data_IF_596519803750
#
_entry.id   IF_596519803750
#
_cell.length_a   1.000
_cell.length_b   1.000
_cell.length_c   1.000
_cell.angle_alpha   90.00
_cell.angle_beta   90.00
_cell.angle_gamma   90.00
#
_symmetry.space_group_name_H-M   'P 1'
#
loop_
_entity.id
_entity.type
_entity.pdbx_description
1 polymer ?
#
# COMPACT_ATOMS: atom_id res chain seq x y z
N UNK A 1 8.86 18.25 -15.14
CA UNK A 1 8.70 16.80 -14.09
C UNK A 1 6.98 17.00 -13.61
N UNK A 2 6.82 15.96 -14.41
CA UNK A 2 5.13 15.52 -13.71
C UNK A 2 5.39 15.53 -12.29
N UNK A 3 4.09 16.32 -11.26
CA UNK A 3 3.97 16.13 -10.09
C UNK A 3 3.66 14.62 -9.30
N UNK A 4 4.24 13.95 -8.84
CA UNK A 4 4.29 12.47 -8.52
C UNK A 4 2.66 12.45 -7.81
N UNK A 5 2.36 11.29 -8.29
CA UNK A 5 0.68 11.04 -7.92
C UNK A 5 1.40 10.06 -6.20
N UNK A 6 0.59 10.40 -5.50
CA UNK A 6 0.69 9.94 -4.20
C UNK A 6 -0.47 8.93 -4.03
N UNK A 7 -0.06 7.75 -3.66
CA UNK A 7 -1.23 6.79 -2.72
C UNK A 7 -1.98 6.71 -2.04
N UNK A 8 -2.97 6.83 -2.23
CA UNK A 8 -3.92 6.86 -0.48
C UNK A 8 -3.68 6.20 0.67
N UNK A 9 -2.85 4.68 0.00
CA UNK A 9 -2.33 4.22 0.88
C UNK A 9 -1.03 4.43 1.50
N UNK A 10 -1.16 4.45 3.13
CA UNK A 10 0.26 4.26 3.46
C UNK A 10 1.17 3.14 3.71
N UNK A 11 1.70 2.64 3.19
CA UNK A 11 2.50 1.64 3.18
C UNK A 11 4.13 1.66 3.13
N UNK A 12 4.65 0.29 4.60
CA UNK A 12 5.56 0.25 4.25
C UNK A 12 6.25 0.19 3.29
N UNK A 13 8.07 0.47 2.68
CA UNK A 13 8.09 0.45 1.68
C UNK A 13 8.06 1.38 0.48
N UNK A 14 7.20 2.04 0.63
CA UNK A 14 6.85 2.60 -0.91
C UNK A 14 7.75 3.36 -1.57
N UNK A 15 7.99 3.46 -3.01
CA UNK A 15 8.52 4.13 -3.83
C UNK A 15 8.96 5.37 -4.07
N UNK A 16 7.93 6.57 -3.46
CA UNK A 16 7.97 7.96 -3.38
C UNK A 16 8.98 8.27 -3.50
N UNK A 17 9.87 7.95 -3.17
CA UNK A 17 11.75 8.96 -2.89
C UNK A 17 12.36 7.98 -4.35
N UNK A 18 11.73 6.82 -4.66
CA UNK A 18 12.64 6.38 -6.30
C UNK A 18 12.17 7.14 -7.08
N UNK A 19 10.24 7.47 -7.35
CA UNK A 19 9.85 7.38 -8.39
C UNK A 19 10.59 9.10 -8.35
N UNK A 20 10.57 10.11 -7.38
CA UNK A 20 11.13 11.15 -7.29
C UNK A 20 12.26 11.40 -7.78
N UNK A 21 13.31 10.32 -8.02
CA UNK A 21 14.36 10.05 -8.48
C UNK A 21 14.68 9.33 -9.77
N UNK A 22 13.54 9.59 -10.54
CA UNK A 22 13.00 9.27 -11.91
C UNK A 22 13.38 7.74 -11.90
N UNK A 23 12.61 7.07 -11.33
CA UNK A 23 12.47 5.21 -11.10
C UNK A 23 11.74 4.71 -12.93
N UNK A 24 10.68 6.08 -12.62
CA UNK A 24 9.31 5.57 -13.70
C UNK A 24 10.53 5.72 -15.28
N UNK A 25 11.35 6.52 -15.60
CA UNK A 25 12.42 6.98 -16.74
C UNK A 25 12.96 5.44 -17.18
N UNK A 26 13.00 4.41 -16.17
CA UNK A 26 14.11 3.47 -16.74
C UNK A 26 13.18 2.56 -16.91
N UNK A 27 11.71 2.50 -16.63
CA UNK A 27 10.77 1.46 -17.69
C UNK A 27 10.42 1.95 -19.37
N UNK A 28 9.73 0.65 -19.46
CA UNK A 28 9.77 0.47 -20.97
C UNK A 28 8.83 1.61 -21.37
N UNK A 29 8.75 2.51 -22.39
CA UNK A 29 7.47 3.71 -23.09
C UNK A 29 6.69 2.70 -23.74
N UNK A 30 5.01 2.79 -23.74
CA UNK A 30 3.89 2.08 -24.62
C UNK A 30 4.03 0.57 -23.89
N UNK A 31 3.65 1.00 -22.35
CA UNK A 31 3.02 -0.81 -21.75
C UNK A 31 2.04 -1.21 -22.24
N UNK A 32 2.09 -2.56 -22.50
CA UNK A 32 0.66 -2.83 -22.90
C UNK A 32 0.27 -2.97 -21.48
N UNK A 33 0.15 -4.13 -20.93
CA UNK A 33 0.25 -4.59 -19.28
C UNK A 33 1.18 -4.18 -18.41
N UNK A 34 0.69 -3.69 -17.72
CA UNK A 34 1.84 -3.10 -16.06
C UNK A 34 1.59 -3.95 -15.33
N UNK A 35 2.37 -5.39 -14.70
CA UNK A 35 2.27 -5.93 -13.92
C UNK A 35 2.82 -5.80 -12.63
N UNK A 36 2.01 -5.46 -11.84
CA UNK A 36 2.38 -4.87 -10.15
C UNK A 36 2.72 -5.98 -9.31
N UNK A 37 3.65 -6.78 -9.47
CA UNK A 37 3.40 -8.13 -8.71
C UNK A 37 3.41 -7.82 -7.12
N UNK A 38 3.87 -7.16 -6.59
CA UNK A 38 3.96 -6.59 -4.78
C UNK A 38 3.18 -5.28 -4.95
N UNK A 39 2.05 -5.34 -4.95
CA UNK A 39 1.08 -4.30 -5.20
C UNK A 39 1.57 -2.85 -4.34
N UNK A 40 1.69 -3.52 -2.84
CA UNK A 40 1.71 -2.51 -1.43
C UNK A 40 0.90 -1.16 -1.30
N UNK A 41 1.27 -0.26 -1.85
CA UNK A 41 0.45 0.78 -2.05
C UNK A 41 -0.34 1.49 -3.37
N UNK A 42 0.31 0.61 -4.17
CA UNK A 42 0.30 0.71 -5.52
C UNK A 42 0.68 1.78 -6.26
N UNK A 43 1.57 2.85 -5.56
CA UNK A 43 1.88 3.99 -5.66
C UNK A 43 2.89 3.29 -7.32
N UNK A 44 3.68 2.89 -7.50
CA UNK A 44 4.53 2.40 -8.70
C UNK A 44 3.45 2.32 -9.87
N UNK A 45 2.63 1.40 -9.90
CA UNK A 45 1.47 1.55 -11.16
C UNK A 45 0.39 2.46 -11.02
N UNK A 46 0.41 3.77 -9.80
CA UNK A 46 0.01 4.65 -10.10
C UNK A 46 0.42 5.94 -10.72
N UNK A 47 1.73 5.70 -11.34
CA UNK A 47 3.01 6.64 -11.80
C UNK A 47 3.19 6.31 -13.25
N UNK A 48 3.03 5.13 -12.95
CA UNK A 48 3.13 4.20 -14.54
C UNK A 48 2.28 4.58 -15.23
N UNK A 49 2.38 4.58 -16.91
CA UNK A 49 1.86 4.88 -18.30
C UNK A 49 1.54 3.79 -18.82
N UNK A 50 0.40 2.92 -18.62
CA UNK A 50 -0.02 1.52 -19.44
C UNK A 50 -1.08 1.46 -20.03
N UNK A 51 -1.51 0.49 -21.16
CA UNK A 51 -2.77 0.33 -21.31
C UNK A 51 -3.57 -0.28 -20.69
N UNK A 52 -3.30 -1.38 -19.48
CA UNK A 52 -3.68 -1.82 -18.90
C UNK A 52 -3.16 -2.29 -17.22
N UNK A 53 -3.76 -2.31 -16.13
CA UNK A 53 -3.20 -2.38 -14.57
C UNK A 53 -3.42 -3.63 -14.28
N UNK A 54 -2.42 -5.11 -13.81
CA UNK A 54 -2.65 -6.21 -12.93
C UNK A 54 -1.90 -5.66 -12.06
N UNK A 55 -2.45 -5.64 -10.86
CA UNK A 55 -2.06 -5.19 -9.58
C UNK A 55 -2.47 -6.40 -8.45
N UNK A 56 -0.83 -7.07 -8.01
CA UNK A 56 -1.30 -7.99 -7.14
C UNK A 56 -0.46 -8.17 -5.40
N UNK A 57 -1.17 -8.36 -5.11
CA UNK A 57 -0.92 -8.35 -3.29
C UNK A 57 -1.00 -9.50 -2.63
N UNK A 58 -0.45 -10.42 -1.70
CA UNK A 58 -0.92 -11.44 -1.03
C UNK A 58 -1.80 -10.80 0.44
N UNK A 59 -1.43 -10.01 0.63
CA UNK A 59 -2.57 -9.12 1.55
C UNK A 59 -3.69 -9.09 1.53
N UNK A 60 -4.55 -9.64 1.55
CA UNK A 60 -6.20 -9.60 1.48
C UNK A 60 -6.86 -7.89 1.70
N UNK A 61 -6.28 -7.21 2.74
CA UNK A 61 -6.65 -6.04 2.87
C UNK A 61 -6.08 -4.94 2.03
N UNK A 62 -4.77 -5.25 1.53
CA UNK A 62 -4.40 -3.85 0.29
C UNK A 62 -5.55 -4.31 -0.80
N UNK A 63 -5.94 -5.47 -1.07
CA UNK A 63 -7.27 -5.56 -2.19
C UNK A 63 -8.01 -4.96 -1.68
N UNK A 64 -9.10 -5.34 -0.44
CA UNK A 64 -9.78 -4.73 0.09
C UNK A 64 -9.77 -3.31 -0.24
N UNK A 65 -8.70 -2.16 0.20
CA UNK A 65 -8.28 -1.14 -0.13
C UNK A 65 -8.36 -0.49 -1.72
N UNK A 66 -7.77 -1.60 -2.43
CA UNK A 66 -8.16 -1.47 -3.95
C UNK A 66 -9.22 -1.15 -4.37
N UNK A 67 -9.77 -2.41 -3.92
CA UNK A 67 -11.68 -2.17 -4.54
C UNK A 67 -12.30 -1.01 -3.89
N UNK A 68 -12.07 -0.34 -2.58
CA UNK A 68 -12.97 0.24 -2.10
C UNK A 68 -12.43 1.94 -3.18
N UNK A 69 -11.44 2.05 -3.65
CA UNK A 69 -11.34 3.34 -4.48
C UNK A 69 -11.57 3.42 -5.98
N UNK A 70 -11.78 1.74 -6.28
CA UNK A 70 -12.23 1.37 -7.68
C UNK A 70 -13.53 1.73 -7.61
N UNK A 71 -14.32 1.23 -6.61
CA UNK A 71 -15.96 1.32 -6.42
C UNK A 71 -16.55 2.29 -5.54
N UNK A 72 -15.87 3.14 -5.22
CA UNK A 72 -16.90 4.23 -4.65
C UNK A 72 -15.77 5.74 -4.99
N UNK A 73 -17.06 6.64 -5.40
CA UNK A 73 -16.67 8.21 -5.37
C UNK A 73 -15.76 8.63 -4.03
N UNK A 74 -14.73 9.41 -4.66
CA UNK A 74 -13.67 10.23 -3.99
C UNK A 74 -14.54 10.67 -2.37
N UNK A 75 -15.73 11.67 -2.64
CA UNK A 75 -16.62 12.10 -2.39
C UNK A 75 -17.07 11.32 -0.65
N UNK A 76 -17.61 10.11 -1.53
CA UNK A 76 -18.45 8.90 -0.41
C UNK A 76 -17.42 8.72 0.65
N UNK A 77 -16.50 8.57 0.14
CA UNK A 77 -15.25 8.21 1.15
C UNK A 77 -15.07 9.15 2.29
N UNK A 78 -14.82 10.38 1.71
CA UNK A 78 -14.47 11.68 2.26
C UNK A 78 -15.52 12.32 3.65
N UNK A 79 -16.90 11.45 2.94
CA UNK A 79 -17.99 12.06 3.64
C UNK A 79 -18.18 11.14 4.99
N UNK A 80 -17.80 9.52 4.57
CA UNK A 80 -17.94 8.40 5.66
C UNK A 80 -16.55 8.55 6.98
N UNK A 81 -15.91 9.07 6.31
CA UNK A 81 -14.47 9.46 7.05
C UNK A 81 -15.31 10.98 8.22
N UNK A 82 -15.69 11.56 7.38
CA UNK A 82 -16.10 12.57 8.51
C UNK A 82 -16.82 12.31 9.59
N UNK A 83 -18.39 11.75 8.61
CA UNK A 83 -19.30 11.06 9.41
C UNK A 83 -18.43 10.44 10.99
N UNK A 84 -17.31 9.83 10.67
CA UNK A 84 -17.15 8.98 11.65
C UNK A 84 -16.03 10.04 13.25
N UNK A 85 -15.36 10.56 11.99
CA UNK A 85 -14.70 12.02 13.10
C UNK A 85 -15.81 12.51 13.85
N UNK A 86 -17.03 12.70 13.67
CA UNK A 86 -18.05 13.30 14.32
C UNK A 86 -18.74 12.46 15.56
N UNK A 87 -18.58 11.04 14.70
CA UNK A 87 -19.73 10.04 16.16
C UNK A 87 -18.83 9.96 16.85
N UNK A 88 -17.46 9.74 16.92
CA UNK A 88 -16.50 9.40 17.79
C UNK A 88 -15.54 10.16 18.49
N UNK A 89 -15.50 11.62 17.99
CA UNK A 89 -14.97 12.76 18.09
C UNK A 89 -12.97 12.48 18.32
N UNK A 90 -12.90 11.59 17.18
CA UNK A 90 -11.79 11.65 16.88
C UNK A 90 -10.84 12.92 16.81
N UNK A 91 -10.01 12.88 16.37
CA UNK A 91 -8.94 14.29 16.83
C UNK A 91 -8.89 14.44 14.83
N UNK A 92 -9.50 16.26 15.01
CA UNK A 92 -8.93 16.62 13.62
C UNK A 92 -7.88 17.96 13.50
N UNK A 93 -6.72 17.56 14.20
CA UNK A 93 -5.13 17.93 14.68
C UNK A 93 -4.54 16.77 15.02
N UNK A 94 -3.11 17.44 14.68
CA UNK A 94 -1.57 16.13 14.89
C UNK A 94 -1.48 16.28 16.59
N UNK A 95 -1.58 15.32 16.92
CA UNK A 95 -1.19 15.65 18.65
C UNK A 95 0.36 15.73 18.89
N UNK A 96 1.41 15.59 18.03
CA UNK A 96 2.68 15.53 18.36
C UNK A 96 2.85 16.33 19.45
N UNK A 97 3.84 15.15 20.10
CA UNK A 97 3.98 15.17 21.64
C UNK A 97 4.91 16.19 21.99
N UNK A 98 5.32 17.39 21.43
CA UNK A 98 6.09 18.43 21.29
C UNK A 98 5.39 20.00 21.27
N UNK A 99 4.03 19.44 20.31
CA UNK A 99 4.18 20.80 19.86
C UNK A 99 2.47 20.73 20.61
N UNK A 100 1.91 19.72 21.06
CA UNK A 100 0.49 19.52 21.79
C UNK A 100 0.65 19.48 22.94
N UNK A 101 0.06 20.44 23.58
CA UNK A 101 0.49 20.84 25.52
C UNK A 101 -0.61 20.03 26.10
N UNK A 102 -1.78 20.19 25.54
CA UNK A 102 -3.18 19.45 26.61
C UNK A 102 -2.79 18.05 26.49
N UNK A 103 -2.81 17.48 27.56
CA UNK A 103 -2.74 16.40 27.86
C UNK A 103 -4.11 15.31 28.08
N UNK A 104 -5.04 16.46 28.52
CA UNK A 104 -6.53 15.53 28.82
C UNK A 104 -7.36 15.50 27.10
N UNK A 105 -7.27 16.35 26.21
CA UNK A 105 -7.35 16.66 25.02
C UNK A 105 -6.76 15.34 24.25
N UNK A 106 -5.41 15.15 24.59
CA UNK A 106 -4.60 13.35 23.99
C UNK A 106 -5.19 12.35 24.59
N UNK A 107 -5.73 12.50 25.56
CA UNK A 107 -6.49 11.14 26.35
C UNK A 107 -7.96 10.68 25.63
N UNK A 108 -8.36 11.85 25.68
CA UNK A 108 -9.88 11.96 25.05
C UNK A 108 -9.63 11.48 24.00
N UNK A 109 -8.61 11.89 22.85
CA UNK A 109 -8.52 11.36 21.20
C UNK A 109 -8.10 9.93 21.44
N UNK A 110 -7.08 9.37 22.22
CA UNK A 110 -6.77 7.86 22.40
C UNK A 110 -8.24 7.39 22.73
N UNK A 111 -9.05 7.82 23.83
CA UNK A 111 -10.41 7.07 24.00
C UNK A 111 -10.91 6.91 22.70
N UNK A 112 -11.58 7.84 21.97
CA UNK A 112 -12.16 8.19 20.87
C UNK A 112 -11.61 6.84 19.86
N UNK A 113 -10.70 6.76 19.80
CA UNK A 113 -9.77 6.10 18.85
C UNK A 113 -10.24 4.80 18.81
N UNK A 114 -9.80 3.85 20.15
CA UNK A 114 -9.96 2.90 20.99
C UNK A 114 -11.54 2.52 21.24
N UNK A 115 -12.61 3.18 21.30
CA UNK A 115 -14.07 3.19 21.04
C UNK A 115 -14.41 2.69 19.67
N UNK A 116 -13.87 3.50 18.30
CA UNK A 116 -13.93 3.25 16.97
C UNK A 116 -13.15 1.80 16.42
N UNK A 117 -12.16 1.98 17.13
CA UNK A 117 -11.44 0.59 16.92
C UNK A 117 -12.11 -0.90 16.92
N UNK A 118 -12.68 -0.49 18.35
CA UNK A 118 -13.26 -2.00 18.93
C UNK A 118 -14.71 -1.92 18.46
N UNK A 119 -15.67 -0.96 17.86
CA UNK A 119 -16.38 -0.77 16.79
C UNK A 119 -16.58 -1.61 15.52
N UNK A 120 -15.19 -0.91 14.91
CA UNK A 120 -14.98 -2.03 13.98
C UNK A 120 -14.41 -3.28 13.96
N UNK A 121 -13.85 -3.84 15.27
CA UNK A 121 -13.39 -4.61 15.27
C UNK A 121 -14.62 -6.14 14.84
N UNK A 122 -15.80 -5.04 15.78
CA UNK A 122 -16.94 -6.38 15.95
C UNK A 122 -18.21 -6.20 14.73
N UNK A 123 -17.56 -5.12 13.63
CA UNK A 123 -18.39 -4.89 12.25
C UNK A 123 -17.47 -5.38 10.96
N UNK A 124 -16.39 -4.80 10.81
CA UNK A 124 -14.99 -4.95 10.11
C UNK A 124 -15.80 -4.40 8.51
N UNK A 125 -15.93 -2.85 8.72
CA UNK A 125 -16.44 -2.18 7.36
C UNK A 125 -15.36 -1.83 6.73
N UNK A 126 -14.87 -2.07 5.76
CA UNK A 126 -13.68 -1.65 4.61
C UNK A 126 -13.26 -0.11 5.22
N UNK A 127 -14.94 1.25 4.89
CA UNK A 127 -14.71 2.73 4.92
C UNK A 127 -13.81 2.78 6.14
N UNK A 128 -14.49 1.73 7.19
CA UNK A 128 -14.02 1.80 8.86
C UNK A 128 -12.20 1.82 9.37
N UNK A 129 -12.32 0.44 8.73
CA UNK A 129 -10.80 0.22 8.51
C UNK A 129 -10.24 1.69 7.99
N UNK A 130 -10.44 2.10 6.76
CA UNK A 130 -9.54 2.96 5.94
C UNK A 130 -9.86 4.19 7.11
N UNK A 131 -10.92 4.52 7.56
CA UNK A 131 -10.52 5.72 8.49
C UNK A 131 -9.88 4.97 9.73
N UNK A 132 -9.89 4.01 10.25
CA UNK A 132 -8.97 3.87 11.34
C UNK A 132 -7.31 3.65 11.09
N UNK A 133 -7.30 3.78 9.52
CA UNK A 133 -5.36 4.14 9.44
C UNK A 133 -4.60 5.43 9.83
N UNK A 134 -5.96 6.55 9.27
CA UNK A 134 -5.51 7.71 9.97
C UNK A 134 -5.10 7.92 11.08
N UNK A 135 -5.54 7.54 11.83
CA UNK A 135 -5.63 7.97 13.90
C UNK A 135 -4.51 6.37 13.97
N UNK A 136 -4.06 5.79 13.44
CA UNK A 136 -3.05 4.32 13.84
C UNK A 136 -1.72 5.37 13.67
N UNK A 137 -0.87 4.43 14.65
CA UNK A 137 0.42 4.72 14.61
C UNK A 137 1.36 4.75 13.37
N UNK A 138 1.56 5.25 12.83
CA UNK A 138 2.55 5.74 11.51
C UNK A 138 1.50 5.39 10.43
N UNK A 139 0.13 5.44 10.67
CA UNK A 139 -1.04 5.52 9.58
C UNK A 139 -0.90 3.88 8.95
N UNK A 140 -0.18 3.27 9.83
CA UNK A 140 -0.38 1.30 9.31
C UNK A 140 -1.62 0.91 9.75
N UNK A 141 -1.43 -0.06 9.24
CA UNK A 141 -2.14 -1.34 9.63
C UNK A 141 -1.39 -2.89 9.97
N UNK A 142 -2.14 -3.49 10.93
CA UNK A 142 -1.96 -4.61 12.10
C UNK A 142 -2.82 -5.46 12.24
N UNK A 143 -2.81 -6.49 11.82
CA UNK A 143 -4.52 -7.74 12.60
C UNK A 143 -4.03 -8.17 13.30
N UNK A 144 -4.52 -8.98 14.23
CA UNK A 144 -3.68 -9.77 15.34
C UNK A 144 -4.42 -11.70 15.02
N UNK A 145 -4.18 -12.62 15.18
CA UNK A 145 -4.19 -13.64 14.95
C UNK A 145 -6.22 -14.06 14.99
N UNK A 146 -6.45 -13.32 15.35
CA UNK A 146 -8.15 -13.31 15.57
C UNK A 146 -8.67 -12.77 14.19
N UNK A 147 -7.46 -11.61 13.58
CA UNK A 147 -8.10 -11.03 12.22
C UNK A 147 -8.97 -9.77 13.04
N UNK A 148 -8.04 -9.03 14.32
CA UNK A 148 -8.87 -7.85 14.70
C UNK A 148 -7.45 -6.60 14.37
N UNK A 149 -8.16 -5.73 13.77
CA UNK A 149 -7.50 -4.69 14.11
C UNK A 149 -7.17 -3.99 15.22
N UNK A 150 -5.42 -4.01 15.69
CA UNK A 150 -4.77 -4.22 16.58
C UNK A 150 -3.50 -2.78 16.92
N UNK A 151 -3.39 -2.17 16.05
CA UNK A 151 -2.38 -0.81 15.73
C UNK A 151 -2.49 0.20 17.21
N UNK A 152 -1.92 0.55 17.17
CA UNK A 152 -2.01 1.50 19.02
C UNK A 152 -2.47 3.28 18.18
N UNK A 153 -3.33 4.32 18.74
CA UNK A 153 -3.65 5.03 18.38
C UNK A 153 -1.92 6.35 18.30
N UNK A 154 -2.30 6.28 17.21
CA UNK A 154 -1.00 7.37 16.45
C UNK A 154 -1.09 8.93 16.69
N UNK A 155 -0.25 10.02 16.37
CA UNK A 155 -0.58 11.26 16.68
C UNK A 155 -0.73 11.84 15.12
N UNK A 156 -1.44 11.13 14.28
CA UNK A 156 -2.30 12.02 12.75
C UNK A 156 -3.33 12.16 13.10
N UNK A 157 -3.92 12.67 12.04
CA UNK A 157 -5.31 13.01 11.69
C UNK A 157 -5.73 12.82 10.60
N UNK A 158 -6.56 13.00 9.99
CA UNK A 158 -7.26 13.19 9.08
C UNK A 158 -7.25 14.60 8.34
N UNK A 159 -6.24 14.67 7.24
CA UNK A 159 -6.08 16.25 6.63
C UNK A 159 -6.68 16.42 5.53
N UNK A 160 -6.56 17.78 4.95
CA UNK A 160 -7.00 18.48 3.45
C UNK A 160 -6.56 17.27 2.41
N UNK A 161 -4.36 17.24 2.75
CA UNK A 161 -3.93 16.44 1.66
C UNK A 161 -4.50 15.18 1.30
N UNK A 162 -4.94 14.67 2.85
CA UNK A 162 -5.56 12.62 2.72
C UNK A 162 -6.36 12.37 1.52
N UNK A 163 -8.02 14.14 1.62
CA UNK A 163 -8.53 13.77 0.59
C UNK A 163 -8.21 14.09 -1.05
N UNK A 164 -7.26 14.81 -1.25
CA UNK A 164 -6.28 15.06 -2.55
C UNK A 164 -5.71 13.52 -2.86
N UNK A 165 -5.22 12.65 -1.75
CA UNK A 165 -4.81 11.50 -2.14
C UNK A 165 -5.64 10.47 -2.19
N UNK A 166 -6.77 10.36 -1.66
CA UNK A 166 -7.80 9.74 -1.79
C UNK A 166 -8.89 10.15 -3.03
N UNK A 167 -8.78 11.38 -3.80
CA UNK A 167 -8.90 11.79 -5.44
C UNK A 167 -8.39 10.94 -6.11
N UNK A 168 -7.15 10.89 -6.06
CA UNK A 168 -5.71 10.39 -6.93
C UNK A 168 -6.12 8.74 -6.98
N UNK A 169 -6.32 8.13 -5.64
CA UNK A 169 -6.16 6.45 -6.23
C UNK A 169 -7.72 6.50 -6.37
N UNK A 170 -8.51 7.02 -6.09
CA UNK A 170 -10.11 6.63 -7.26
C UNK A 170 -10.11 7.13 -7.84
N UNK A 171 -9.62 8.40 -8.84
CA UNK A 171 -9.30 8.64 -10.00
C UNK A 171 -8.61 7.42 -10.83
N UNK A 172 -7.39 7.01 -10.41
CA UNK A 172 -6.38 5.74 -11.26
C UNK A 172 -7.37 4.54 -11.01
N UNK A 173 -8.17 4.07 -9.92
CA UNK A 173 -8.74 2.84 -10.17
C UNK A 173 -9.85 2.66 -10.54
N UNK A 174 -10.30 3.40 -11.39
CA UNK A 174 -11.69 3.92 -11.70
C UNK A 174 -11.75 4.29 -13.14
N UNK A 175 -10.67 5.11 -13.56
CA UNK A 175 -10.80 5.69 -14.95
C UNK A 175 -9.63 4.83 -15.57
N UNK A 176 -8.80 3.47 -15.19
CA UNK A 176 -8.32 3.00 -16.16
C UNK A 176 -8.74 1.50 -15.89
N UNK A 177 -7.82 0.39 -16.42
CA UNK A 177 -8.33 -0.87 -16.80
C UNK A 177 -7.31 -1.53 -15.56
N UNK A 178 -8.30 -1.45 -14.58
CA UNK A 178 -7.28 -2.18 -13.45
C UNK A 178 -7.81 -3.89 -13.10
N UNK A 179 -7.16 -4.33 -13.12
CA UNK A 179 -7.52 -6.27 -12.37
C UNK A 179 -7.00 -6.39 -11.42
N UNK A 180 -7.59 -6.35 -9.85
CA UNK A 180 -6.74 -6.66 -8.69
C UNK A 180 -6.91 -8.28 -8.42
N UNK A 181 -5.32 -8.97 -7.83
CA UNK A 181 -5.61 -10.27 -7.97
C UNK A 181 -4.72 -10.32 -6.08
N UNK A 182 -5.22 -11.16 -5.24
CA UNK A 182 -4.94 -11.76 -4.27
C UNK A 182 -4.28 -13.01 -4.12
N UNK A 183 -3.25 -12.89 -5.43
CA UNK A 183 -2.40 -14.43 -5.33
C UNK A 183 -0.95 -14.15 -4.50
N UNK A 184 -0.32 -15.32 -4.41
CA UNK A 184 1.52 -15.46 -4.37
C UNK A 184 1.59 -15.34 -5.42
N UNK A 185 3.07 -14.54 -5.92
CA UNK A 185 3.71 -14.01 -7.12
C UNK A 185 4.21 -15.56 -7.64
N UNK A 186 4.33 -16.56 -7.28
CA UNK A 186 4.54 -17.92 -8.12
C UNK A 186 3.18 -17.95 -9.00
N UNK A 187 2.04 -17.14 -8.59
CA UNK A 187 0.70 -17.78 -9.05
C UNK A 187 0.79 -17.13 -10.75
N UNK A 188 1.79 -15.89 -11.41
CA UNK A 188 1.73 -15.11 -12.39
C UNK A 188 2.56 -15.99 -13.57
N UNK A 189 1.27 -16.10 -15.07
CA UNK A 189 1.18 -17.31 -16.08
C UNK A 189 1.96 -16.00 -17.11
N UNK A 190 3.20 -16.16 -16.93
CA UNK A 190 4.32 -15.55 -18.00
C UNK A 190 3.82 -15.97 -19.49
N UNK A 191 3.31 -17.11 -19.54
CA UNK A 191 2.73 -17.58 -21.11
C UNK A 191 1.53 -16.73 -21.71
N UNK A 192 0.61 -15.44 -20.84
CA UNK A 192 0.07 -15.07 -21.33
C UNK A 192 0.55 -13.68 -21.29
N UNK A 193 2.19 -13.24 -21.50
CA UNK A 193 2.55 -12.03 -21.47
C UNK A 193 3.30 -11.93 -22.73
N UNK A 194 3.60 -10.70 -23.19
CA UNK A 194 3.90 -10.53 -24.34
C UNK A 194 5.68 -9.04 -24.26
N UNK A 195 6.22 -9.17 -24.67
CA UNK A 195 7.44 -8.08 -25.03
C UNK A 195 7.05 -6.51 -25.10
N UNK A 196 5.36 -6.42 -25.21
CA UNK A 196 4.93 -4.78 -25.19
C UNK A 196 4.92 -5.05 -23.64
N UNK A 197 4.68 -6.14 -22.55
CA UNK A 197 4.07 -5.80 -21.10
C UNK A 197 5.55 -5.71 -20.19
N UNK A 198 5.10 -5.35 -19.06
CA UNK A 198 6.16 -5.13 -18.23
C UNK A 198 5.69 -5.58 -16.69
N UNK A 199 6.61 -6.30 -16.47
CA UNK A 199 6.92 -6.73 -14.88
C UNK A 199 7.36 -6.25 -13.87
N UNK A 200 6.89 -5.40 -12.68
CA UNK A 200 7.36 -4.71 -12.04
C UNK A 200 7.03 -5.81 -10.87
N UNK A 201 8.65 -5.78 -10.20
CA UNK A 201 8.60 -6.77 -8.57
C UNK A 201 9.28 -6.19 -7.70
N UNK A 202 8.57 -5.64 -6.05
CA UNK A 202 9.10 -5.15 -5.08
C UNK A 202 9.19 -5.80 -4.38
N UNK A 203 9.38 -7.09 -3.80
CA UNK A 203 9.42 -8.19 -3.13
C UNK A 203 9.49 -7.97 -1.26
N UNK A 204 9.26 -8.32 -0.66
CA UNK A 204 9.98 -8.11 0.76
C UNK A 204 11.07 -8.48 1.00
N UNK A 205 12.16 -7.49 1.79
CA UNK A 205 13.88 -7.95 1.30
C UNK A 205 14.09 -9.04 2.30
N UNK A 206 14.81 -9.49 2.02
CA UNK A 206 15.69 -10.85 2.77
C UNK A 206 16.07 -10.33 3.97
N UNK A 207 17.03 -9.64 3.87
CA UNK A 207 17.62 -8.79 5.36
C UNK A 207 17.21 -7.63 5.93
N UNK A 208 15.53 -7.19 5.74
CA UNK A 208 14.87 -6.61 6.55
C UNK A 208 14.03 -7.12 7.64
N UNK A 209 13.89 -6.45 8.76
CA UNK A 209 13.01 -6.56 10.16
C UNK A 209 11.70 -5.90 9.54
N UNK A 210 10.99 -6.45 8.60
CA UNK A 210 9.54 -5.61 8.32
C UNK A 210 8.30 -6.24 9.26
N UNK A 211 7.93 -5.67 9.68
CA UNK A 211 6.49 -5.89 10.37
C UNK A 211 5.61 -7.50 9.70
N UNK A 212 6.07 -7.51 8.32
CA UNK A 212 5.15 -8.36 7.46
C UNK A 212 6.23 -9.98 8.17
N UNK A 213 7.21 -9.93 8.65
CA UNK A 213 7.81 -10.93 8.89
C UNK A 213 7.29 -11.45 10.40
N UNK A 214 6.24 -11.28 10.80
CA UNK A 214 5.95 -12.14 12.07
C UNK A 214 5.33 -13.24 11.52
N UNK A 215 4.85 -13.77 10.75
CA UNK A 215 4.34 -14.93 10.38
C UNK A 215 5.46 -15.65 9.48
N UNK A 216 6.58 -16.05 9.86
CA UNK A 216 7.93 -16.61 8.37
C UNK A 216 8.42 -15.89 7.83
N UNK A 217 7.59 -14.68 7.22
CA UNK A 217 8.61 -13.55 6.56
C UNK A 217 9.21 -14.08 4.94
N UNK A 218 9.61 -13.56 4.43
CA UNK A 218 10.63 -13.72 3.52
C UNK A 218 11.44 -14.81 3.36
N UNK A 219 11.64 -15.70 2.88
CA UNK A 219 12.88 -16.94 3.21
C UNK A 219 13.51 -16.46 2.02
N UNK A 220 14.62 -17.25 2.11
CA UNK A 220 15.74 -18.13 1.06
C UNK A 220 15.29 -18.72 -0.14
N UNK A 221 14.23 -19.17 0.38
CA UNK A 221 13.49 -19.97 -1.07
C UNK A 221 12.29 -19.58 -1.68
N UNK A 222 11.63 -18.08 -0.93
CA UNK A 222 10.98 -17.13 -1.83
C UNK A 222 12.05 -16.22 -2.79
N UNK A 223 13.33 -15.69 -1.84
CA UNK A 223 14.42 -14.92 -3.11
C UNK A 223 14.66 -15.80 -3.92
N UNK A 224 14.57 -17.30 -4.24
CA UNK A 224 14.78 -18.27 -4.89
C UNK A 224 14.59 -18.22 -6.03
N UNK A 225 12.69 -18.54 -5.53
CA UNK A 225 11.67 -18.33 -6.75
C UNK A 225 11.20 -17.20 -7.77
N UNK A 226 11.95 -16.34 -6.51
CA UNK A 226 11.73 -14.88 -7.35
C UNK A 226 12.94 -14.56 -8.33
N UNK A 227 14.28 -14.99 -8.03
CA UNK A 227 15.51 -15.25 -9.34
C UNK A 227 15.04 -15.60 -10.29
N UNK A 228 14.00 -17.66 -10.06
CA UNK A 228 13.82 -18.56 -10.88
C UNK A 228 12.55 -17.47 -12.32
N UNK A 229 11.61 -16.75 -11.40
CA UNK A 229 10.80 -15.99 -12.20
C UNK A 229 11.29 -14.78 -12.95
N UNK A 230 12.34 -14.39 -12.57
CA UNK A 230 13.48 -13.24 -13.44
C UNK A 230 13.97 -13.45 -14.72
N UNK A 231 14.72 -14.90 -14.40
CA UNK A 231 15.41 -16.07 -15.35
C UNK A 231 14.19 -16.54 -16.47
N UNK A 232 12.81 -17.06 -16.21
CA UNK A 232 11.60 -17.05 -17.03
C UNK A 232 11.18 -16.27 -17.50
N UNK A 233 11.29 -14.93 -16.94
CA UNK A 233 11.23 -13.54 -17.59
C UNK A 233 11.83 -13.15 -18.78
N UNK A 234 13.06 -12.89 -18.63
CA UNK A 234 14.49 -12.89 -19.67
C UNK A 234 14.30 -13.76 -20.57
N UNK A 235 14.21 -15.39 -19.97
CA UNK A 235 14.07 -15.85 -21.36
C UNK A 235 12.66 -15.99 -22.47
N UNK A 236 11.82 -15.32 -21.70
CA UNK A 236 10.67 -15.17 -22.73
C UNK A 236 10.55 -13.18 -23.43
N UNK A 237 11.84 -13.04 -23.27
CA UNK A 237 11.89 -11.48 -23.32
C UNK A 237 10.98 -10.50 -23.14
N UNK A 238 10.48 -10.54 -22.03
CA UNK A 238 9.18 -10.14 -21.41
C UNK A 238 10.06 -9.33 -20.23
N UNK A 239 9.96 -7.89 -20.37
CA UNK A 239 10.52 -6.70 -19.74
C UNK A 239 10.01 -6.95 -18.17
N UNK A 240 11.14 -6.63 -17.20
CA UNK A 240 10.59 -6.45 -16.05
C UNK A 240 11.76 -5.47 -15.20
N UNK A 241 11.64 -5.01 -13.80
CA UNK A 241 12.07 -3.90 -13.50
C UNK A 241 11.92 -5.23 -11.42
N UNK A 242 13.31 -5.37 -11.39
CA UNK A 242 13.39 -5.60 -9.63
C UNK A 242 13.56 -4.80 -8.52
N UNK A 243 13.34 -4.01 -7.68
CA UNK A 243 13.56 -3.39 -6.46
C UNK A 243 14.41 -4.32 -5.69
N UNK A 244 14.97 -4.39 -5.19
CA UNK A 244 16.15 -5.08 -3.96
C UNK A 244 17.43 -4.23 -3.27
N UNK A 245 17.62 -4.49 -2.38
CA UNK A 245 18.34 -4.06 -1.50
C UNK A 245 19.81 -4.41 -1.27
N UNK A 246 20.58 -4.13 -1.96
CA UNK A 246 21.99 -5.14 -1.89
C UNK A 246 22.64 -4.97 -0.30
N UNK A 247 22.19 -4.07 0.49
CA UNK A 247 22.92 -4.27 1.86
C UNK A 247 22.54 -3.83 2.60
N UNK A 248 21.93 -4.20 3.98
CA UNK A 248 20.73 -3.75 4.65
C UNK A 248 21.47 -4.00 6.61
N UNK A 249 21.83 -2.78 6.90
CA UNK A 249 22.80 -2.45 8.39
C UNK A 249 24.10 -3.40 8.35
N UNK A 250 24.50 -3.14 7.04
CA UNK A 250 26.27 -4.18 7.22
C UNK A 250 25.89 -5.50 6.85
N UNK A 251 24.34 -6.25 6.30
CA UNK A 251 24.51 -7.09 6.04
C UNK A 251 24.19 -7.21 4.46
N UNK A 252 25.44 -8.14 3.43
CA UNK A 252 25.35 -7.84 2.19
C UNK A 252 23.81 -9.17 1.63
N UNK A 253 23.68 -8.46 0.83
CA UNK A 253 22.83 -9.16 -0.12
C UNK A 253 23.60 -10.23 -0.91
N UNK A 254 24.48 -11.49 -0.67
CA UNK A 254 25.40 -12.11 -1.11
C UNK A 254 24.62 -13.18 -2.43
N UNK A 255 23.32 -13.18 -2.88
CA UNK A 255 22.99 -14.15 -3.70
C UNK A 255 22.59 -13.34 -4.72
#
# INVERSE_FOLDING_TARGET
>A
MSDVIISPIFYMGNKKKLIKKNLIDLFPNNIDKMIDLFGGSAIVSMNTKANQYFINDTDEHLIELYNLFKNNKAEDIINHINMRIDEYGLARERTKRNEFKDKDKIEQYKKAYMSFRDYYNKNKNTLDFYTLMFYSFSQQFRFNSKGDFNMPCGNDCFSETNKEYIKNGCNFFSSNDVFLFNNDFRSLKIDNLTDKDFVYLDPPYLNTTATYNENEGWTIKDEEDLYDLCENLNNKNIKFGLSNVFANKGVENTK
#
